data_IF_876418708679
#
_entry.id   IF_876418708679
#
_cell.length_a   1.000
_cell.length_b   1.000
_cell.length_c   1.000
_cell.angle_alpha   90.00
_cell.angle_beta   90.00
_cell.angle_gamma   90.00
#
_symmetry.space_group_name_H-M   'P 1'
#
loop_
_entity.id
_entity.type
_entity.pdbx_description
1 polymer ?
#
# COMPACT_ATOMS: atom_id res chain seq x y z
N UNK A 1 -23.58 -64.86 35.27
CA UNK A 1 -23.61 -64.41 33.66
C UNK A 1 -23.34 -63.08 33.85
N UNK A 2 -22.00 -62.38 33.45
CA UNK A 2 -21.32 -60.90 33.68
C UNK A 2 -22.27 -60.25 32.19
N UNK A 3 -22.76 -58.88 32.14
CA UNK A 3 -22.87 -58.32 30.63
C UNK A 3 -21.63 -57.68 30.17
N UNK A 4 -21.34 -58.16 29.08
CA UNK A 4 -19.67 -57.62 28.50
C UNK A 4 -20.54 -55.84 28.10
N UNK A 5 -19.60 -55.10 28.92
CA UNK A 5 -19.61 -53.28 28.37
C UNK A 5 -18.74 -52.74 26.85
N UNK A 6 -19.85 -52.59 26.23
CA UNK A 6 -19.63 -52.46 24.60
C UNK A 6 -18.88 -51.08 24.88
N UNK A 7 -17.78 -51.18 24.84
CA UNK A 7 -17.03 -49.24 24.90
C UNK A 7 -16.97 -49.03 23.36
N UNK A 8 -17.79 -47.91 23.28
CA UNK A 8 -18.09 -46.82 22.67
C UNK A 8 -16.79 -45.63 22.71
N UNK A 9 -16.11 -46.36 21.15
CA UNK A 9 -14.71 -45.20 20.95
C UNK A 9 -15.51 -43.84 20.17
N UNK A 10 -15.32 -42.30 21.24
CA UNK A 10 -15.59 -41.75 20.41
C UNK A 10 -15.46 -40.83 18.94
N UNK A 11 -15.62 -41.34 18.45
CA UNK A 11 -15.38 -40.79 16.87
C UNK A 11 -14.53 -39.36 16.53
N UNK A 12 -13.24 -39.44 15.92
CA UNK A 12 -12.44 -38.78 15.22
C UNK A 12 -13.11 -37.42 14.89
N UNK A 13 -13.83 -36.44 15.52
CA UNK A 13 -14.15 -34.74 14.90
C UNK A 13 -13.15 -33.78 14.55
N UNK A 14 -12.13 -33.92 14.56
CA UNK A 14 -10.63 -33.54 14.66
C UNK A 14 -10.10 -32.75 13.30
N UNK A 15 -10.35 -33.72 12.21
CA UNK A 15 -9.74 -33.72 11.00
C UNK A 15 -11.02 -32.70 10.30
N UNK A 16 -11.96 -32.73 10.26
CA UNK A 16 -12.46 -32.23 9.55
C UNK A 16 -12.58 -30.85 9.14
N UNK A 17 -12.28 -30.02 10.33
CA UNK A 17 -12.30 -28.71 10.78
C UNK A 17 -10.95 -28.20 10.41
N UNK A 18 -9.60 -28.31 10.32
CA UNK A 18 -8.87 -28.09 9.53
C UNK A 18 -8.77 -28.17 8.41
N UNK A 19 -9.68 -28.79 7.07
CA UNK A 19 -10.02 -29.24 6.13
C UNK A 19 -10.19 -28.09 5.66
N UNK A 20 -11.76 -27.72 6.06
CA UNK A 20 -12.73 -26.34 5.94
C UNK A 20 -11.75 -24.89 5.75
N UNK A 21 -10.95 -24.92 6.96
CA UNK A 21 -10.30 -23.39 6.96
C UNK A 21 -9.00 -23.35 5.80
N UNK A 22 -8.30 -24.81 5.73
CA UNK A 22 -7.37 -24.80 4.65
C UNK A 22 -8.17 -24.47 3.03
N UNK A 23 -9.28 -24.56 2.76
CA UNK A 23 -9.91 -24.82 1.88
C UNK A 23 -10.32 -23.00 1.81
N UNK A 24 -11.50 -22.53 2.65
CA UNK A 24 -11.60 -21.07 3.02
C UNK A 24 -10.43 -20.25 2.42
N UNK A 25 -9.44 -20.94 2.96
CA UNK A 25 -7.91 -19.76 3.09
C UNK A 25 -7.71 -19.81 1.41
N UNK A 26 -7.51 -21.27 0.71
CA UNK A 26 -6.67 -20.67 -0.71
C UNK A 26 -8.17 -20.42 -1.15
N UNK A 27 -9.26 -20.11 -1.03
CA UNK A 27 -10.51 -19.78 -2.02
C UNK A 27 -10.28 -17.99 -1.82
N UNK A 28 -10.17 -17.53 -0.98
CA UNK A 28 -9.31 -16.21 -0.89
C UNK A 28 -8.46 -15.99 -1.11
N UNK A 29 -7.31 -16.39 -0.99
CA UNK A 29 -6.15 -15.90 -2.03
C UNK A 29 -6.53 -16.05 -3.52
N UNK A 30 -6.95 -17.07 -4.26
CA UNK A 30 -7.38 -17.21 -5.50
C UNK A 30 -8.53 -16.11 -5.87
N UNK A 31 -8.85 -15.78 -5.12
CA UNK A 31 -10.24 -14.43 -5.85
C UNK A 31 -9.32 -13.46 -5.40
N UNK A 32 -8.19 -13.29 -4.72
CA UNK A 32 -7.59 -11.57 -4.22
C UNK A 32 -6.50 -11.71 -5.39
N UNK A 33 -6.04 -12.63 -5.93
CA UNK A 33 -4.83 -12.90 -6.73
C UNK A 33 -5.83 -12.85 -8.31
N UNK A 34 -6.71 -13.27 -8.64
CA UNK A 34 -8.07 -12.63 -9.99
C UNK A 34 -8.48 -11.38 -9.75
N UNK A 35 -8.54 -10.66 -8.60
CA UNK A 35 -8.91 -9.88 -8.68
C UNK A 35 -7.61 -8.32 -8.96
N UNK A 36 -6.57 -9.04 -8.02
CA UNK A 36 -5.25 -7.98 -8.83
C UNK A 36 -4.68 -8.06 -10.24
N UNK A 37 -4.86 -9.34 -10.63
CA UNK A 37 -4.33 -9.91 -12.54
C UNK A 37 -6.05 -8.80 -13.23
N UNK A 38 -7.21 -8.51 -12.53
CA UNK A 38 -7.89 -7.70 -13.15
C UNK A 38 -7.62 -6.60 -13.16
N UNK A 39 -6.93 -6.52 -11.68
CA UNK A 39 -6.62 -4.91 -12.12
C UNK A 39 -5.11 -4.30 -12.49
N UNK A 40 -4.34 -5.28 -12.84
CA UNK A 40 -3.20 -4.82 -13.66
C UNK A 40 -3.56 -5.03 -14.80
N UNK A 41 -4.46 -5.83 -15.90
CA UNK A 41 -5.32 -5.84 -17.01
C UNK A 41 -5.89 -4.11 -17.42
N UNK A 42 -6.83 -3.92 -16.32
CA UNK A 42 -7.67 -2.68 -16.42
C UNK A 42 -6.17 -1.81 -16.49
N UNK A 43 -5.48 -1.47 -15.67
CA UNK A 43 -4.31 -0.62 -15.66
C UNK A 43 -3.53 -0.74 -17.09
N UNK A 44 -3.05 -1.67 -17.57
CA UNK A 44 -2.74 -1.74 -19.14
C UNK A 44 -3.32 -1.14 -19.85
N UNK A 45 -4.75 -1.52 -19.57
CA UNK A 45 -5.67 -0.86 -20.62
C UNK A 45 -5.69 0.56 -20.68
N UNK A 46 -5.57 1.35 -19.69
CA UNK A 46 -5.79 2.64 -19.50
C UNK A 46 -4.08 2.94 -20.13
N UNK A 47 -3.33 2.57 -19.87
CA UNK A 47 -1.96 2.68 -20.00
C UNK A 47 -1.99 3.19 -21.50
N UNK A 48 -2.24 2.12 -22.43
CA UNK A 48 -2.80 1.90 -23.95
C UNK A 48 -3.33 2.70 -24.22
N UNK A 49 -4.82 3.45 -23.90
CA UNK A 49 -5.91 4.27 -24.05
C UNK A 49 -5.49 5.36 -24.12
N UNK A 50 -5.03 5.71 -23.06
CA UNK A 50 -4.07 6.99 -22.59
C UNK A 50 -2.82 7.49 -23.44
N UNK A 51 -2.12 6.56 -23.91
CA UNK A 51 -0.88 6.84 -24.89
C UNK A 51 -1.45 7.28 -26.59
N UNK A 52 -2.70 6.40 -26.87
CA UNK A 52 -3.52 6.53 -28.11
C UNK A 52 -3.95 8.04 -28.14
N UNK A 53 -4.77 8.60 -26.97
CA UNK A 53 -4.97 9.77 -26.64
C UNK A 53 -4.83 10.62 -25.70
N UNK A 54 -3.63 11.06 -26.21
CA UNK A 54 -2.86 11.81 -25.15
C UNK A 54 -3.32 13.17 -24.49
N UNK A 55 -4.37 13.90 -24.70
CA UNK A 55 -5.13 15.08 -24.90
C UNK A 55 -6.34 14.86 -23.47
N UNK A 56 -6.62 15.99 -23.10
CA UNK A 56 -7.35 15.71 -21.81
C UNK A 56 -8.83 15.26 -22.48
N UNK A 57 -9.66 14.01 -21.70
CA UNK A 57 -11.25 14.42 -22.27
C UNK A 57 -11.85 15.41 -21.31
N UNK A 58 -12.98 15.38 -21.90
CA UNK A 58 -14.11 16.55 -21.75
C UNK A 58 -14.40 16.46 -19.84
N UNK A 59 -14.50 15.46 -19.26
CA UNK A 59 -14.84 15.39 -18.24
C UNK A 59 -13.19 15.42 -17.47
N UNK A 60 -12.39 15.30 -17.71
CA UNK A 60 -11.11 15.45 -16.94
C UNK A 60 -11.06 17.33 -17.04
N UNK A 61 -11.26 17.66 -17.87
CA UNK A 61 -11.34 19.40 -18.13
C UNK A 61 -12.74 19.92 -16.99
N UNK A 62 -14.21 19.10 -17.05
CA UNK A 62 -14.63 19.79 -16.54
C UNK A 62 -14.95 19.59 -14.57
N UNK A 63 -14.10 18.39 -14.72
CA UNK A 63 -13.61 18.10 -13.23
C UNK A 63 -13.06 18.59 -12.29
N UNK A 64 -11.68 19.72 -13.82
CA UNK A 64 -10.37 20.96 -13.04
C UNK A 64 -11.13 21.87 -12.94
N UNK A 65 -11.72 22.22 -13.73
CA UNK A 65 -12.38 23.49 -13.62
C UNK A 65 -13.64 23.98 -12.37
N UNK A 66 -14.07 22.44 -12.09
CA UNK A 66 -15.19 22.44 -11.24
C UNK A 66 -14.42 22.25 -9.88
N UNK A 67 -13.65 21.68 -9.75
CA UNK A 67 -12.77 21.86 -8.49
C UNK A 67 -12.14 23.13 -7.97
N UNK A 68 -11.64 23.49 -9.35
CA UNK A 68 -10.44 25.22 -9.21
C UNK A 68 -11.45 26.31 -8.88
N UNK A 69 -12.90 26.00 -9.56
CA UNK A 69 -14.12 27.20 -9.54
C UNK A 69 -14.85 27.25 -8.10
N UNK A 70 -14.42 26.43 -7.04
CA UNK A 70 -15.19 26.12 -5.67
C UNK A 70 -14.53 27.06 -4.95
N UNK A 71 -15.41 28.15 -4.15
CA UNK A 71 -15.14 29.30 -3.86
C UNK A 71 -15.29 28.49 -1.93
N UNK A 72 -13.47 27.95 -1.66
CA UNK A 72 -13.55 27.47 -0.17
C UNK A 72 -12.89 28.92 0.45
N UNK A 73 -12.97 28.53 1.73
CA UNK A 73 -12.28 28.86 2.85
C UNK A 73 -10.80 28.37 3.31
N UNK A 74 -10.24 29.34 2.60
CA UNK A 74 -8.07 29.48 2.61
C UNK A 74 -7.82 28.00 3.71
N UNK A 75 -8.42 28.56 4.59
CA UNK A 75 -8.20 27.16 5.93
C UNK A 75 -8.73 25.20 5.37
N UNK A 76 -9.50 25.59 4.45
CA UNK A 76 -10.44 24.45 3.45
C UNK A 76 -9.10 24.05 2.58
N UNK A 77 -8.83 24.77 1.85
CA UNK A 77 -7.60 25.04 1.01
C UNK A 77 -6.65 24.18 1.40
N UNK A 78 -5.93 25.32 2.55
CA UNK A 78 -4.53 24.35 3.18
C UNK A 78 -5.04 23.50 3.37
N UNK A 79 -5.94 22.17 4.07
CA UNK A 79 -5.92 20.93 4.05
C UNK A 79 -6.10 20.31 3.24
N UNK A 80 -6.68 20.78 1.90
CA UNK A 80 -6.78 19.48 0.78
C UNK A 80 -5.76 19.45 -0.06
N UNK A 81 -4.56 20.73 0.33
CA UNK A 81 -3.26 20.68 -0.30
C UNK A 81 -2.18 19.68 0.66
N UNK A 82 -2.01 20.08 1.72
CA UNK A 82 -1.63 19.31 2.66
C UNK A 82 -0.73 18.12 2.63
N UNK A 83 -1.68 16.76 1.96
CA UNK A 83 -1.21 15.64 1.68
C UNK A 83 0.04 15.86 -0.13
N UNK A 84 -0.26 17.11 -0.65
CA UNK A 84 0.97 17.54 -1.77
C UNK A 84 2.06 17.71 -1.17
N UNK A 85 1.79 18.55 -0.16
CA UNK A 85 3.11 19.23 0.29
C UNK A 85 3.67 17.99 1.42
N UNK A 86 3.36 17.05 1.96
CA UNK A 86 4.33 16.35 2.50
C UNK A 86 4.52 15.26 1.38
N UNK A 87 4.25 15.54 -0.05
CA UNK A 87 4.89 14.31 -0.88
C UNK A 87 6.16 15.11 -1.75
N UNK A 88 6.06 16.31 -1.48
CA UNK A 88 7.39 17.30 -2.14
C UNK A 88 8.46 15.85 -1.49
N UNK A 89 9.28 16.43 -2.90
CA UNK A 89 10.72 15.37 -2.85
C UNK A 89 11.47 15.17 -1.51
N UNK A 90 11.46 16.67 -0.46
CA UNK A 90 12.45 16.89 0.26
C UNK A 90 11.24 16.41 1.76
N UNK A 91 10.10 16.18 1.77
CA UNK A 91 9.34 16.04 2.86
C UNK A 91 8.71 14.77 3.14
N UNK A 92 8.64 13.77 1.74
CA UNK A 92 8.46 12.30 1.33
C UNK A 92 9.93 11.65 1.51
N UNK A 93 11.11 12.27 1.38
CA UNK A 93 12.47 11.33 1.74
C UNK A 93 12.32 11.71 3.15
N UNK A 94 12.08 12.68 3.94
CA UNK A 94 12.26 12.61 5.14
C UNK A 94 11.35 11.76 5.90
N UNK A 95 10.16 11.88 5.51
CA UNK A 95 9.45 11.13 6.04
C UNK A 95 9.49 9.28 5.78
N UNK A 96 10.18 8.92 4.60
CA UNK A 96 10.47 7.59 4.53
C UNK A 96 11.42 7.13 5.43
N UNK A 97 12.53 7.92 5.78
CA UNK A 97 13.59 7.96 6.64
C UNK A 97 13.59 7.92 7.57
N UNK A 98 12.04 8.63 8.34
CA UNK A 98 11.27 8.59 9.66
C UNK A 98 11.35 7.39 10.15
N UNK A 99 10.63 6.92 9.09
CA UNK A 99 9.78 5.59 9.53
C UNK A 99 10.68 4.51 8.97
N UNK A 100 11.47 4.43 7.99
CA UNK A 100 12.40 3.31 8.16
C UNK A 100 13.71 3.28 9.41
N UNK A 101 13.82 4.28 9.73
CA UNK A 101 15.38 4.47 11.40
C UNK A 101 14.19 4.37 12.06
N UNK A 102 13.29 4.74 12.11
CA UNK A 102 12.58 4.32 13.41
C UNK A 102 11.96 2.81 13.34
N UNK A 103 11.45 2.16 12.48
CA UNK A 103 12.01 0.34 12.78
C UNK A 103 12.65 -0.47 12.76
N UNK A 104 14.10 0.18 12.29
CA UNK A 104 15.43 -0.29 12.73
C UNK A 104 15.41 0.06 14.28
N UNK A 105 15.43 1.19 14.71
CA UNK A 105 15.62 1.38 16.28
C UNK A 105 14.83 0.30 16.84
N UNK A 106 13.40 0.45 16.60
CA UNK A 106 12.88 -0.46 17.67
C UNK A 106 13.05 -2.37 17.40
N UNK A 107 13.52 -2.19 16.20
CA UNK A 107 14.61 -3.72 15.34
C UNK A 107 15.60 -3.77 16.88
N UNK A 108 16.27 -2.48 16.68
CA UNK A 108 17.48 -3.01 17.68
C UNK A 108 17.00 -2.81 19.02
N UNK A 109 15.98 -2.41 19.89
CA UNK A 109 15.22 -2.80 20.92
C UNK A 109 15.50 -4.17 21.18
N UNK A 110 14.67 -4.78 20.26
CA UNK A 110 14.02 -6.01 20.17
C UNK A 110 14.99 -6.89 20.75
N UNK A 111 16.66 -6.64 20.02
CA UNK A 111 17.33 -7.40 19.56
C UNK A 111 18.08 -7.22 21.13
N UNK A 112 18.94 -6.24 21.64
CA UNK A 112 19.20 -6.18 22.97
C UNK A 112 18.13 -6.41 24.27
N UNK A 113 16.79 -6.80 23.93
CA UNK A 113 15.60 -7.42 24.52
C UNK A 113 15.82 -9.01 24.12
N UNK A 114 16.90 -9.26 23.95
CA UNK A 114 17.32 -10.70 23.30
C UNK A 114 15.66 -11.45 23.26
N UNK A 115 15.27 -10.46 22.32
CA UNK A 115 13.81 -10.89 21.35
C UNK A 115 14.01 -10.69 20.01
N UNK A 116 12.94 -11.46 19.22
CA UNK A 116 13.30 -11.33 17.43
C UNK A 116 13.31 -9.80 16.72
N UNK A 117 14.50 -9.31 16.25
CA UNK A 117 14.22 -8.26 15.58
C UNK A 117 13.59 -8.53 13.57
N UNK A 118 13.72 -9.27 13.69
CA UNK A 118 13.49 -10.14 11.85
C UNK A 118 12.36 -9.13 11.70
N UNK A 119 11.14 -9.41 12.55
CA UNK A 119 9.84 -8.40 12.12
C UNK A 119 9.42 -6.87 11.56
N UNK A 120 10.45 -6.43 12.23
CA UNK A 120 11.13 -4.98 12.32
C UNK A 120 11.75 -4.69 11.37
N UNK A 121 12.83 -5.48 11.11
CA UNK A 121 13.64 -5.48 9.99
C UNK A 121 13.25 -5.69 8.23
N UNK A 122 12.51 -6.74 8.46
CA UNK A 122 11.15 -7.26 7.58
C UNK A 122 10.72 -5.82 6.98
N UNK A 123 9.34 -5.05 7.94
CA UNK A 123 9.08 -4.39 7.86
C UNK A 123 9.28 -2.82 7.20
N UNK A 124 10.73 -2.60 8.03
CA UNK A 124 11.22 -1.82 7.49
C UNK A 124 12.42 -1.70 5.98
N UNK A 125 12.70 -3.14 5.40
CA UNK A 125 13.00 -3.20 4.33
C UNK A 125 11.79 -2.82 3.42
N UNK A 126 10.60 -3.79 3.65
CA UNK A 126 9.44 -3.88 2.90
C UNK A 126 8.71 -2.87 2.56
N UNK A 127 8.90 -1.46 3.32
CA UNK A 127 8.14 -0.23 3.41
C UNK A 127 9.15 0.38 2.45
N UNK A 128 10.49 0.34 2.65
CA UNK A 128 11.63 0.89 1.26
C UNK A 128 11.23 0.32 0.08
N UNK A 129 11.36 -0.48 -0.16
CA UNK A 129 10.84 -1.58 -1.34
C UNK A 129 10.26 -1.15 -1.72
N UNK A 130 8.65 -0.95 -1.41
CA UNK A 130 7.33 -0.73 -1.74
C UNK A 130 7.40 1.02 -2.51
N UNK A 131 8.03 1.59 -1.57
CA UNK A 131 7.98 3.07 -2.15
C UNK A 131 9.00 3.18 -3.00
N UNK A 132 10.03 2.64 -3.00
CA UNK A 132 10.74 2.75 -3.78
C UNK A 132 10.54 2.23 -5.85
N UNK A 133 10.56 0.63 -5.71
CA UNK A 133 10.56 0.31 -6.91
C UNK A 133 8.49 0.72 -7.42
N UNK A 134 7.83 1.38 -6.64
CA UNK A 134 6.49 1.72 -7.39
C UNK A 134 6.99 3.30 -7.95
N UNK A 135 8.02 4.19 -7.42
CA UNK A 135 7.77 5.32 -7.63
C UNK A 135 8.87 4.69 -9.13
N UNK A 136 9.84 4.26 -9.05
CA UNK A 136 10.72 4.00 -10.36
C UNK A 136 9.85 2.80 -11.69
N UNK A 137 8.83 2.33 -11.22
CA UNK A 137 8.08 1.85 -12.19
C UNK A 137 7.12 2.62 -12.63
N UNK A 138 7.10 3.72 -11.83
CA UNK A 138 5.84 4.65 -12.52
C UNK A 138 6.72 5.93 -13.08
N UNK A 139 7.65 6.27 -12.80
CA UNK A 139 8.64 7.08 -13.88
C UNK A 139 8.42 6.15 -15.21
N UNK A 140 8.33 4.95 -15.47
CA UNK A 140 8.66 3.98 -16.20
C UNK A 140 7.45 3.75 -17.39
N UNK A 141 6.69 3.96 -16.70
CA UNK A 141 5.12 4.04 -16.81
C UNK A 141 4.90 5.50 -17.56
N UNK A 142 5.16 6.84 -17.35
CA UNK A 142 5.01 7.86 -17.28
C UNK A 142 6.15 8.27 -18.70
N UNK A 143 7.19 7.94 -18.47
CA UNK A 143 7.79 7.81 -20.00
C UNK A 143 6.95 7.28 -20.96
N UNK A 144 6.45 5.70 -20.66
CA UNK A 144 6.22 5.17 -22.03
C UNK A 144 4.65 5.94 -22.66
N UNK A 145 3.91 6.17 -21.47
CA UNK A 145 2.78 6.25 -21.90
C UNK A 145 2.94 7.90 -22.50
N UNK A 146 3.48 9.22 -22.31
CA UNK A 146 4.07 9.82 -22.06
C UNK A 146 2.88 11.17 -22.84
N UNK A 147 2.40 11.12 -21.55
CA UNK A 147 0.74 12.02 -21.76
C UNK A 147 1.54 13.67 -21.73
N UNK A 148 1.25 14.33 -22.27
CA UNK A 148 1.54 15.87 -21.41
C UNK A 148 0.86 16.46 -20.48
N UNK A 149 1.37 17.17 -19.49
CA UNK A 149 0.42 17.80 -18.07
C UNK A 149 -0.52 18.98 -18.73
N UNK A 150 -1.37 19.17 -17.20
CA UNK A 150 -2.45 20.36 -17.95
C UNK A 150 -1.40 21.71 -18.11
N UNK A 151 -1.74 22.56 -19.09
CA UNK A 151 -1.40 23.54 -19.58
C UNK A 151 -2.14 25.02 -19.59
N UNK A 152 -2.04 25.90 -18.53
CA UNK A 152 -3.05 27.32 -19.03
C UNK A 152 -2.93 27.71 -19.73
N UNK A 153 -1.84 27.13 -20.69
CA UNK A 153 -1.63 28.27 -22.11
C UNK A 153 -2.68 27.45 -23.23
N UNK A 154 -3.34 26.36 -22.88
CA UNK A 154 -4.20 25.28 -23.89
C UNK A 154 -5.27 25.19 -23.37
N UNK A 155 -5.46 25.15 -22.03
CA UNK A 155 -6.81 25.26 -21.36
C UNK A 155 -7.40 26.07 -20.32
N UNK A 156 -8.35 26.50 -19.85
CA UNK A 156 -8.94 27.49 -19.09
C UNK A 156 -8.81 26.51 -17.86
N UNK A 157 -7.51 26.68 -17.16
CA UNK A 157 -7.15 25.92 -15.58
C UNK A 157 -6.02 27.15 -15.45
N UNK A 158 -5.90 26.44 -14.11
CA UNK A 158 -4.57 27.25 -12.93
C UNK A 158 -4.01 26.53 -12.59
N UNK A 159 -2.46 26.60 -12.36
CA UNK A 159 -1.74 26.29 -12.22
C UNK A 159 -0.41 26.76 -11.16
N UNK A 160 -0.87 26.09 -9.79
CA UNK A 160 -0.76 26.31 -8.59
C UNK A 160 0.92 26.55 -8.16
N UNK A 161 1.38 25.13 -9.30
CA UNK A 161 2.91 24.77 -9.18
C UNK A 161 3.58 25.05 -9.92
N UNK A 162 4.92 25.05 -9.94
CA UNK A 162 6.00 25.22 -10.79
C UNK A 162 5.30 24.05 -12.04
N UNK A 163 5.67 24.58 -13.14
CA UNK A 163 5.30 23.44 -14.69
C UNK A 163 6.65 22.32 -14.80
N UNK A 164 6.24 21.62 -14.53
CA UNK A 164 7.15 19.92 -14.14
C UNK A 164 7.52 19.48 -16.01
N UNK A 165 8.66 19.54 -16.33
CA UNK A 165 9.20 18.59 -17.58
C UNK A 165 8.60 17.76 -17.66
N UNK A 166 8.15 16.59 -17.18
CA UNK A 166 8.41 15.27 -16.72
C UNK A 166 6.45 14.70 -17.07
N UNK A 167 5.91 14.34 -18.27
CA UNK A 167 4.85 13.18 -18.74
C UNK A 167 4.05 13.56 -17.26
N UNK A 168 2.59 13.52 -17.78
CA UNK A 168 2.04 13.70 -16.34
C UNK A 168 1.17 11.96 -15.89
N UNK A 169 0.88 10.77 -16.79
CA UNK A 169 0.05 9.73 -16.55
C UNK A 169 1.15 8.51 -16.36
N UNK A 170 0.41 7.73 -15.15
CA UNK A 170 -0.03 8.11 -14.33
C UNK A 170 0.39 9.30 -12.81
N UNK A 171 -0.41 9.80 -11.97
CA UNK A 171 0.19 10.52 -10.64
C UNK A 171 1.08 9.95 -10.33
N UNK A 172 2.14 10.31 -9.92
CA UNK A 172 2.74 9.34 -8.76
C UNK A 172 2.57 9.97 -7.75
N UNK A 173 2.01 11.28 -7.43
CA UNK A 173 1.77 11.89 -6.23
C UNK A 173 0.90 10.75 -5.25
N UNK A 174 -0.15 10.54 -6.52
CA UNK A 174 -1.07 9.69 -6.00
C UNK A 174 -0.94 8.02 -5.39
N UNK A 175 0.16 7.72 -6.87
CA UNK A 175 0.58 6.04 -6.64
C UNK A 175 1.64 6.29 -5.45
N UNK A 176 2.62 6.93 -5.13
CA UNK A 176 3.35 7.06 -3.81
C UNK A 176 2.28 7.15 -2.62
N UNK A 177 1.17 7.98 -1.96
CA UNK A 177 0.43 7.96 -1.16
C UNK A 177 -0.40 6.33 -1.38
N UNK A 178 -0.40 6.04 -1.98
CA UNK A 178 -1.17 5.15 -1.93
C UNK A 178 -0.58 4.01 -1.38
N UNK A 179 0.78 3.53 -1.78
CA UNK A 179 1.54 2.53 -1.61
C UNK A 179 2.46 2.82 -0.33
N UNK A 180 2.95 3.90 0.35
CA UNK A 180 3.66 4.40 1.09
C UNK A 180 2.15 4.24 1.94
N UNK A 181 1.71 4.85 2.70
CA UNK A 181 0.19 4.91 3.49
C UNK A 181 -0.06 4.07 3.67
N UNK A 182 -0.51 3.28 2.81
CA UNK A 182 -1.21 2.67 2.53
C UNK A 182 -0.69 1.13 3.15
N UNK A 183 0.82 1.18 3.09
CA UNK A 183 1.00 0.04 3.77
C UNK A 183 1.76 0.45 4.83
N UNK A 184 1.73 1.73 5.29
CA UNK A 184 1.89 1.41 7.02
C UNK A 184 0.44 1.27 7.53
N UNK A 185 -0.22 1.66 7.39
CA UNK A 185 -2.04 0.99 7.41
C UNK A 185 -2.07 -0.13 7.53
N UNK A 186 -1.65 -1.29 6.28
CA UNK A 186 -1.69 -2.94 6.29
C UNK A 186 -0.73 -3.11 7.75
N UNK A 187 0.63 -2.40 7.96
CA UNK A 187 1.34 -2.94 8.78
C UNK A 187 1.11 -2.63 10.15
N UNK A 188 0.06 -1.58 10.47
CA UNK A 188 -0.55 -1.07 11.75
C UNK A 188 -1.66 -2.32 12.33
N UNK A 189 -2.46 -3.45 11.24
CA UNK A 189 -2.89 -4.34 11.79
C UNK A 189 -1.94 -5.64 11.78
N UNK A 190 -0.83 -5.79 11.48
CA UNK A 190 -0.09 -6.94 11.85
C UNK A 190 0.02 -6.94 13.47
N UNK A 191 -0.04 -8.64 13.42
CA UNK A 191 -0.04 -9.68 14.54
C UNK A 191 1.12 -8.68 15.65
N UNK A 192 2.54 -8.08 15.00
CA UNK A 192 3.38 -7.67 15.83
C UNK A 192 3.13 -6.61 16.06
N UNK A 193 2.41 -5.42 15.63
CA UNK A 193 2.13 -4.30 16.13
C UNK A 193 0.42 -4.37 17.10
N UNK A 194 -0.31 -5.20 16.75
CA UNK A 194 -1.56 -5.61 17.57
C UNK A 194 -1.51 -5.92 19.03
N UNK A 195 -0.44 -6.92 19.10
CA UNK A 195 0.03 -7.41 20.75
C UNK A 195 1.21 -6.74 21.14
N UNK A 196 1.12 -5.12 20.82
CA UNK A 196 1.57 -3.97 21.18
C UNK A 196 0.41 -3.57 22.45
N UNK A 197 1.05 -3.25 23.73
CA UNK A 197 -0.09 -2.91 24.64
C UNK A 197 -0.06 -1.09 24.43
N UNK A 198 0.43 -0.67 23.31
CA UNK A 198 0.22 0.49 22.96
C UNK A 198 -0.74 0.99 21.57
N UNK A 199 -1.37 0.04 20.81
CA UNK A 199 -1.21 -0.05 19.73
C UNK A 199 -2.46 1.01 19.17
N UNK A 200 -3.13 1.08 20.16
CA UNK A 200 -4.56 1.83 20.17
C UNK A 200 -3.85 3.75 19.22
N UNK A 201 -2.58 3.98 20.10
CA UNK A 201 -1.79 5.31 19.56
C UNK A 201 -1.65 5.23 18.04
N UNK A 202 -1.70 4.16 16.96
CA UNK A 202 -1.61 4.23 15.89
C UNK A 202 -2.99 4.97 15.48
N UNK A 203 -3.97 4.84 16.27
CA UNK A 203 -5.45 5.23 15.41
C UNK A 203 -5.22 6.87 14.83
N UNK A 204 -4.23 7.50 15.46
CA UNK A 204 -4.16 8.98 14.69
C UNK A 204 -3.35 9.01 13.20
N UNK A 205 -2.48 7.63 13.12
CA UNK A 205 -1.64 7.50 12.06
C UNK A 205 -2.40 6.95 10.71
N UNK A 206 -3.28 6.14 11.73
CA UNK A 206 -4.63 4.96 10.58
C UNK A 206 -5.50 6.49 9.54
N UNK A 207 -5.98 7.15 10.88
CA UNK A 207 -6.90 8.43 10.29
C UNK A 207 -5.92 9.27 8.95
N UNK A 208 -5.04 9.71 9.40
CA UNK A 208 -4.26 10.23 8.79
C UNK A 208 -4.08 9.56 7.68
N UNK A 209 -3.72 8.50 7.42
CA UNK A 209 -3.32 7.17 6.06
C UNK A 209 -4.72 7.67 5.21
N UNK A 210 -5.53 7.24 5.63
CA UNK A 210 -6.87 7.82 4.77
C UNK A 210 -7.22 9.10 4.35
N UNK A 211 -6.97 9.76 5.47
CA UNK A 211 -6.95 11.29 4.89
C UNK A 211 -6.33 11.67 3.95
N UNK A 212 -4.94 11.23 3.76
CA UNK A 212 -3.97 11.69 2.95
C UNK A 212 -4.24 10.89 1.34
N UNK A 213 -4.42 9.32 1.94
CA UNK A 213 -4.68 8.69 0.50
C UNK A 213 -5.90 9.48 -0.14
N UNK A 214 -7.14 9.57 0.20
CA UNK A 214 -8.44 10.44 -0.21
C UNK A 214 -8.06 11.38 -0.83
N UNK A 215 -7.07 12.20 0.05
CA UNK A 215 -7.45 13.88 -0.46
C UNK A 215 -5.60 14.03 -1.50
N UNK A 216 -5.08 13.51 -1.71
CA UNK A 216 -3.84 13.26 -2.53
C UNK A 216 -3.96 13.64 -3.97
N UNK A 217 -5.22 12.85 -4.47
CA UNK A 217 -5.87 12.78 -5.87
C UNK A 217 -6.61 14.00 -6.06
N UNK A 218 -7.17 14.35 -5.09
CA UNK A 218 -8.27 16.23 -5.31
C UNK A 218 -6.77 17.17 -5.30
N UNK A 219 -5.83 17.18 -4.34
CA UNK A 219 -4.92 18.14 -4.42
C UNK A 219 -4.53 18.09 -5.43
N UNK A 220 -3.88 17.36 -6.09
CA UNK A 220 -3.42 17.32 -7.63
C UNK A 220 -4.16 17.94 -8.61
N UNK A 221 -5.38 17.35 -8.80
CA UNK A 221 -6.54 18.26 -9.64
C UNK A 221 -6.84 20.04 -9.36
N UNK A 222 -6.76 20.05 -7.86
CA UNK A 222 -6.46 21.41 -7.33
C UNK A 222 -5.75 22.51 -8.26
N UNK A 223 -4.08 22.00 -7.85
CA UNK A 223 -3.12 22.35 -8.02
C UNK A 223 -3.21 22.62 -9.01
N UNK A 224 -4.10 21.56 -10.11
CA UNK A 224 -3.71 21.77 -12.03
C UNK A 224 -2.17 21.25 -12.37
N UNK A 225 -2.18 20.19 -11.52
CA UNK A 225 -0.49 19.38 -11.99
C UNK A 225 -1.11 17.87 -12.69
N UNK A 226 -2.44 17.59 -12.48
CA UNK A 226 -2.59 16.42 -12.98
C UNK A 226 -4.33 16.56 -13.50
N UNK A 227 -4.44 15.66 -14.65
CA UNK A 227 -6.17 15.18 -14.75
C UNK A 227 -6.71 14.35 -14.04
N UNK A 228 -7.71 14.56 -13.85
CA UNK A 228 -8.48 13.48 -13.13
C UNK A 228 -8.40 11.90 -13.55
N UNK A 229 -7.88 11.87 -14.88
CA UNK A 229 -7.81 10.49 -15.49
C UNK A 229 -6.39 10.30 -14.97
N UNK A 230 -5.14 10.52 -14.93
CA UNK A 230 -3.93 10.87 -14.07
C UNK A 230 -4.04 9.71 -12.68
N UNK A 231 -4.93 10.82 -12.13
CA UNK A 231 -5.26 10.49 -10.74
C UNK A 231 -5.58 9.25 -10.55
N UNK A 232 -6.80 8.95 -11.22
CA UNK A 232 -7.51 7.59 -11.03
C UNK A 232 -6.37 6.66 -11.71
N UNK A 233 -5.39 6.57 -12.58
CA UNK A 233 -4.87 5.94 -12.84
C UNK A 233 -3.33 5.37 -12.22
N UNK A 234 -3.28 6.53 -11.12
CA UNK A 234 -2.27 6.72 -9.51
C UNK A 234 -2.63 5.51 -8.63
N UNK A 235 -4.22 6.13 -8.18
CA UNK A 235 -5.07 5.20 -7.19
C UNK A 235 -5.03 3.51 -7.73
N UNK A 236 -4.90 3.33 -8.71
CA UNK A 236 -4.67 1.59 -9.48
C UNK A 236 -3.44 1.04 -9.65
N UNK A 237 -2.74 2.37 -9.84
CA UNK A 237 -1.36 2.18 -9.91
C UNK A 237 -0.49 1.60 -8.52
N UNK A 238 -0.91 2.61 -7.67
CA UNK A 238 -0.48 2.57 -6.32
C UNK A 238 -1.01 1.11 -5.57
N UNK A 239 -2.19 0.67 -5.74
CA UNK A 239 -2.85 -0.33 -5.25
C UNK A 239 -2.68 -1.71 -5.59
N UNK A 240 -2.38 -1.38 -6.78
CA UNK A 240 -1.61 -3.19 -7.97
C UNK A 240 -0.18 -3.10 -6.66
N UNK A 241 0.19 -2.11 -6.56
CA UNK A 241 1.84 -2.53 -5.89
C UNK A 241 1.91 -2.44 -4.48
N UNK A 242 0.38 -2.06 -3.80
CA UNK A 242 0.40 -2.21 -2.34
C UNK A 242 0.04 -3.40 -1.91
N UNK A 243 -0.85 -4.04 -2.72
CA UNK A 243 -1.62 -5.49 -2.84
C UNK A 243 -0.48 -6.26 -3.03
N UNK A 244 0.28 -6.52 -3.88
CA UNK A 244 1.87 -7.17 -4.21
C UNK A 244 2.55 -7.27 -3.62
N UNK A 245 2.78 -6.06 -2.91
CA UNK A 245 3.59 -5.86 -1.44
C UNK A 245 3.42 -6.46 -0.06
N UNK A 246 2.01 -6.56 0.18
CA UNK A 246 1.25 -7.07 1.10
C UNK A 246 1.19 -8.48 0.71
N UNK A 247 1.51 -9.01 -0.32
CA UNK A 247 1.39 -10.80 -0.51
C UNK A 247 2.86 -11.03 -0.06
N UNK A 248 3.65 -10.54 -1.11
CA UNK A 248 5.15 -11.35 -0.93
C UNK A 248 5.84 -10.61 0.62
N UNK A 249 5.06 -9.56 1.39
CA UNK A 249 5.67 -9.45 3.20
C UNK A 249 4.82 -10.62 3.50
N UNK A 250 3.91 -11.39 3.45
CA UNK A 250 3.32 -12.27 4.12
C UNK A 250 3.89 -13.34 3.78
N UNK A 251 3.95 -13.69 2.23
CA UNK A 251 4.67 -14.87 2.23
C UNK A 251 6.12 -14.85 2.84
N UNK A 252 7.06 -13.89 2.59
CA UNK A 252 8.05 -14.19 3.34
C UNK A 252 8.02 -13.86 4.76
N UNK A 253 7.00 -13.39 5.85
CA UNK A 253 6.74 -14.41 6.79
C UNK A 253 6.44 -15.17 7.32
N UNK A 254 5.51 -15.76 6.33
CA UNK A 254 5.56 -17.42 6.67
C UNK A 254 6.90 -18.05 6.27
N UNK A 255 7.41 -17.27 5.45
CA UNK A 255 8.64 -18.28 5.39
C UNK A 255 9.84 -18.33 6.51
N UNK A 256 9.53 -17.25 7.11
CA UNK A 256 10.77 -17.01 8.30
C UNK A 256 10.21 -17.84 9.46
N UNK A 257 9.12 -17.43 9.65
CA UNK A 257 8.32 -18.33 10.67
C UNK A 257 8.58 -20.01 10.55
N UNK A 258 8.50 -20.60 9.04
CA UNK A 258 8.98 -22.12 9.10
C UNK A 258 10.38 -22.47 9.46
N UNK A 259 11.51 -21.54 8.64
CA UNK A 259 12.65 -21.46 8.76
C UNK A 259 12.74 -21.79 10.40
N UNK A 260 12.34 -20.73 11.60
CA UNK A 260 12.32 -20.49 12.84
C UNK A 260 12.08 -21.58 13.53
N UNK A 261 10.56 -22.51 13.05
CA UNK A 261 10.51 -23.52 14.00
C UNK A 261 11.64 -24.98 13.39
N UNK A 262 11.63 -25.23 12.10
CA UNK A 262 12.70 -26.04 12.19
C UNK A 262 14.37 -25.70 12.62
N UNK A 263 14.68 -24.46 12.71
CA UNK A 263 16.00 -24.96 13.21
C UNK A 263 15.57 -24.63 15.19
N UNK A 264 14.48 -24.39 15.43
CA UNK A 264 14.36 -24.63 16.94
C UNK A 264 14.13 -26.39 17.10
N UNK A 265 13.29 -26.66 16.50
CA UNK A 265 13.31 -28.63 16.65
C UNK A 265 14.50 -29.00 16.23
N UNK A 266 15.95 -28.35 15.20
CA UNK A 266 16.65 -29.33 15.66
C UNK A 266 17.99 -28.89 16.36
N UNK A 267 18.05 -27.95 17.26
CA UNK A 267 17.79 -27.83 18.45
C UNK A 267 17.88 -28.29 19.36
N UNK A 268 16.44 -28.62 19.84
CA UNK A 268 16.20 -29.32 21.01
C UNK A 268 16.64 -30.96 20.68
N UNK A 269 16.77 -31.44 19.31
CA UNK A 269 17.01 -32.34 18.49
C UNK A 269 18.47 -33.09 19.37
N UNK A 270 19.40 -31.82 19.17
CA UNK A 270 20.67 -32.09 19.69
C UNK A 270 20.89 -32.20 21.16
N UNK A 271 20.20 -31.36 22.01
CA UNK A 271 20.26 -31.46 23.23
C UNK A 271 19.67 -32.44 23.66
N UNK A 272 18.85 -33.17 23.41
CA UNK A 272 18.18 -34.83 23.86
C UNK A 272 19.34 -35.89 23.71
N UNK A 273 20.25 -35.97 23.10
CA UNK A 273 21.37 -36.74 22.48
C UNK A 273 22.70 -36.32 23.40
#
# INVERSE_FOLDING_TARGET
MTPESTGMQPATATSTVGGEDRQVSRRRYRIQFGLWCVALLVFLATCVIIHGHPKPYSFDLSIAETVQGLKEPVWLRDVEIFPSILNNPTPSTVNLSTWFVGMLIIALIFRLRRRSPLVWLQSALFLVATVLSAAGLNTLVDIIVNRPRPNPRLYPIHLYTALVPFPTYPSGHTEHDVAFYGFLFYLSFTKAVRTWRYHLWLIPLQIYAIYDILFIGYSRILEGDHWFTDVIGGYLEGAIYLFFFIFLYRWVTTLLEKWREGHAQKKHAVVAH
#
